data_IF_513081870582
#
_entry.id   IF_513081870582
#
_cell.length_a   1.000
_cell.length_b   1.000
_cell.length_c   1.000
_cell.angle_alpha   90.00
_cell.angle_beta   90.00
_cell.angle_gamma   90.00
#
_symmetry.space_group_name_H-M   'P 1'
#
loop_
_entity.id
_entity.type
_entity.pdbx_description
1 polymer ?
#
# COMPACT_ATOMS: atom_id res chain seq x y z
N UNK A 1 7.48 -27.62 -41.78
CA UNK A 1 7.58 -26.69 -40.59
C UNK A 1 6.95 -25.22 -41.00
N UNK A 2 5.72 -24.78 -40.31
CA UNK A 2 5.31 -23.50 -40.97
C UNK A 2 6.14 -22.43 -40.29
N UNK A 3 6.56 -21.21 -41.67
CA UNK A 3 7.35 -20.62 -41.56
C UNK A 3 6.90 -19.52 -41.21
N UNK A 4 5.60 -19.27 -40.75
CA UNK A 4 4.82 -17.74 -40.67
C UNK A 4 5.45 -16.89 -39.49
N UNK A 5 5.55 -15.82 -39.17
CA UNK A 5 5.78 -14.75 -38.41
C UNK A 5 4.94 -13.64 -38.73
N UNK A 6 4.05 -13.32 -37.33
CA UNK A 6 4.79 -13.17 -36.06
C UNK A 6 3.78 -14.63 -35.69
N UNK A 7 4.92 -15.46 -34.21
CA UNK A 7 4.79 -16.61 -33.79
C UNK A 7 4.30 -15.75 -32.38
N UNK A 8 3.88 -16.67 -32.03
CA UNK A 8 2.68 -15.83 -30.59
C UNK A 8 2.96 -17.21 -29.51
N UNK A 9 3.34 -16.98 -28.03
CA UNK A 9 3.52 -17.65 -27.20
C UNK A 9 2.55 -17.31 -26.00
N UNK A 10 2.35 -18.09 -25.44
CA UNK A 10 1.62 -17.46 -23.54
C UNK A 10 1.92 -18.76 -22.81
N UNK A 11 2.39 -17.63 -21.55
CA UNK A 11 2.89 -18.67 -20.76
C UNK A 11 2.59 -18.18 -19.25
N UNK A 12 2.06 -19.17 -18.10
CA UNK A 12 2.54 -18.83 -16.82
C UNK A 12 3.35 -19.15 -16.06
N UNK A 13 3.62 -18.04 -15.17
CA UNK A 13 4.83 -18.58 -14.05
C UNK A 13 4.82 -18.19 -12.96
N UNK A 14 4.08 -18.11 -11.98
CA UNK A 14 3.40 -18.61 -10.73
C UNK A 14 1.85 -17.10 -11.08
N UNK A 15 2.61 -15.98 -10.73
CA UNK A 15 1.47 -15.18 -10.45
C UNK A 15 1.33 -14.19 -11.77
N UNK A 16 2.51 -14.24 -12.46
CA UNK A 16 2.69 -13.46 -14.27
C UNK A 16 2.26 -14.48 -15.28
N UNK A 17 1.60 -13.56 -15.95
CA UNK A 17 1.11 -14.16 -17.10
C UNK A 17 2.35 -13.33 -18.38
N UNK A 18 2.91 -14.37 -19.30
CA UNK A 18 3.77 -13.87 -19.87
C UNK A 18 3.34 -14.14 -21.12
N UNK A 19 2.91 -12.64 -22.16
CA UNK A 19 2.55 -13.33 -23.76
C UNK A 19 4.05 -12.78 -24.28
N UNK A 20 4.74 -13.28 -25.41
CA UNK A 20 5.44 -13.52 -26.38
C UNK A 20 4.92 -12.83 -27.84
N UNK A 21 5.27 -12.32 -28.56
CA UNK A 21 5.06 -11.91 -29.82
C UNK A 21 7.00 -11.68 -30.35
N UNK A 22 7.19 -12.99 -30.89
CA UNK A 22 8.22 -13.02 -31.80
C UNK A 22 8.29 -13.06 -33.63
N UNK A 23 9.20 -11.61 -33.39
CA UNK A 23 9.05 -11.50 -34.91
C UNK A 23 10.51 -11.77 -35.35
N UNK A 24 10.83 -11.68 -37.18
CA UNK A 24 11.96 -12.00 -37.70
C UNK A 24 13.41 -11.66 -36.58
N UNK A 25 13.44 -10.09 -36.49
CA UNK A 25 13.83 -9.17 -35.83
C UNK A 25 13.93 -8.91 -34.27
N UNK A 26 12.98 -9.50 -33.67
CA UNK A 26 12.91 -8.70 -32.51
C UNK A 26 11.71 -9.66 -31.37
N UNK A 27 11.46 -9.69 -30.07
CA UNK A 27 11.00 -10.37 -29.32
C UNK A 27 10.19 -9.41 -28.40
N UNK A 28 9.09 -9.67 -28.26
CA UNK A 28 7.90 -8.75 -27.26
C UNK A 28 7.32 -9.62 -26.18
N UNK A 29 7.80 -9.01 -25.32
CA UNK A 29 6.99 -9.72 -23.77
C UNK A 29 6.40 -8.95 -23.17
N UNK A 30 4.93 -8.63 -23.36
CA UNK A 30 3.94 -8.33 -22.29
C UNK A 30 3.54 -8.84 -20.93
N UNK A 31 4.02 -8.52 -20.20
CA UNK A 31 4.04 -9.31 -18.49
C UNK A 31 3.43 -8.85 -18.02
N UNK A 32 2.03 -9.71 -17.59
CA UNK A 32 0.50 -8.63 -16.84
C UNK A 32 0.84 -9.74 -15.46
N UNK A 33 0.81 -9.15 -14.36
CA UNK A 33 0.79 -9.57 -12.70
C UNK A 33 -0.71 -9.36 -12.23
N UNK A 34 -0.89 -10.70 -11.78
CA UNK A 34 -2.13 -11.02 -11.59
C UNK A 34 -2.30 -10.34 -10.43
N UNK A 35 -1.67 -10.26 -9.24
CA UNK A 35 -1.95 -9.79 -8.47
C UNK A 35 -1.84 -8.23 -8.07
N UNK A 36 -1.25 -7.47 -8.74
CA UNK A 36 -1.45 -6.06 -8.85
C UNK A 36 -2.64 -5.42 -9.85
N UNK A 37 -3.14 -6.86 -10.94
CA UNK A 37 -4.14 -6.31 -11.51
C UNK A 37 -5.94 -6.47 -10.21
N UNK A 38 -6.57 -5.17 -10.39
CA UNK A 38 -7.41 -4.97 -9.96
C UNK A 38 -8.63 -5.34 -10.51
N UNK A 39 -8.85 -5.55 -11.83
CA UNK A 39 -9.52 -5.39 -13.09
C UNK A 39 -10.60 -4.48 -13.37
N UNK A 40 -9.89 -3.64 -12.69
CA UNK A 40 -10.40 -2.11 -13.09
C UNK A 40 -10.90 -1.86 -14.67
N UNK A 41 -10.37 -2.60 -15.67
CA UNK A 41 -10.90 -2.59 -17.26
C UNK A 41 -10.30 -0.91 -18.09
N UNK A 42 -9.48 -0.31 -16.99
CA UNK A 42 -8.92 0.96 -17.90
C UNK A 42 -8.02 0.67 -19.04
N UNK A 43 -7.17 -0.33 -19.17
CA UNK A 43 -6.83 -1.25 -20.12
C UNK A 43 -7.67 -1.32 -21.43
N UNK A 44 -8.68 -2.14 -21.05
CA UNK A 44 -9.68 -2.49 -21.98
C UNK A 44 -9.94 -1.41 -23.01
N UNK A 45 -10.47 -0.53 -22.17
CA UNK A 45 -11.34 0.84 -22.82
C UNK A 45 -10.00 1.65 -23.54
N UNK A 46 -8.71 1.53 -22.67
CA UNK A 46 -7.53 2.26 -23.59
C UNK A 46 -6.73 1.33 -24.82
N UNK A 47 -6.88 0.02 -25.05
CA UNK A 47 -6.61 -0.36 -26.69
C UNK A 47 -7.09 -0.13 -27.52
N UNK A 48 -5.87 0.06 -28.66
CA UNK A 48 -6.16 0.77 -29.80
C UNK A 48 -6.89 -0.26 -30.63
N UNK A 49 -6.55 -1.79 -30.38
CA UNK A 49 -6.02 -3.12 -31.50
C UNK A 49 -7.86 -3.85 -30.59
N UNK A 50 -8.16 -3.23 -29.39
CA UNK A 50 -9.59 -4.18 -28.91
C UNK A 50 -9.02 -5.42 -28.12
N UNK A 51 -7.73 -5.95 -28.00
CA UNK A 51 -6.98 -6.90 -27.92
C UNK A 51 -7.29 -7.75 -26.37
N UNK A 52 -7.98 -6.69 -25.61
CA UNK A 52 -8.08 -7.35 -24.20
C UNK A 52 -9.46 -6.91 -23.58
N UNK A 53 -9.89 -8.33 -23.08
CA UNK A 53 -10.91 -8.21 -22.29
C UNK A 53 -11.08 -8.20 -21.29
N UNK A 54 -12.80 -7.58 -20.33
CA UNK A 54 -12.55 -8.08 -19.19
C UNK A 54 -13.10 -9.44 -19.14
N UNK A 55 -12.55 -10.22 -17.83
CA UNK A 55 -13.53 -11.76 -17.37
C UNK A 55 -14.42 -11.32 -16.19
N UNK A 56 -14.89 -11.79 -15.42
CA UNK A 56 -15.60 -12.35 -14.17
C UNK A 56 -15.10 -11.56 -13.08
N UNK A 57 -14.70 -10.37 -12.92
CA UNK A 57 -13.83 -9.56 -12.06
C UNK A 57 -14.35 -10.00 -10.85
N UNK A 58 -15.65 -10.01 -10.35
CA UNK A 58 -16.37 -9.98 -9.18
C UNK A 58 -15.30 -11.46 -8.38
N UNK A 59 -15.69 -12.74 -9.20
CA UNK A 59 -15.30 -13.89 -9.07
C UNK A 59 -14.30 -14.01 -8.95
N UNK A 60 -13.19 -13.58 -9.99
CA UNK A 60 -12.02 -13.88 -9.37
C UNK A 60 -11.10 -12.99 -8.51
N UNK A 61 -11.61 -11.75 -8.21
CA UNK A 61 -11.18 -10.85 -7.21
C UNK A 61 -11.06 -11.34 -6.08
N UNK A 62 -12.61 -12.02 -5.62
CA UNK A 62 -12.89 -12.54 -4.30
C UNK A 62 -12.50 -14.25 -4.58
N UNK A 63 -11.80 -14.63 -5.18
CA UNK A 63 -10.53 -15.91 -5.47
C UNK A 63 -12.15 -17.22 -5.18
N UNK A 64 -13.38 -16.75 -5.84
CA UNK A 64 -14.71 -18.01 -6.04
C UNK A 64 -13.87 -18.58 -7.29
N UNK A 65 -13.11 -18.37 -8.07
CA UNK A 65 -12.67 -18.93 -9.29
C UNK A 65 -11.42 -19.05 -9.30
N UNK A 66 -10.71 -20.07 -9.87
CA UNK A 66 -9.32 -19.74 -9.92
C UNK A 66 -8.61 -20.21 -11.55
N UNK A 67 -9.66 -20.48 -12.38
CA UNK A 67 -9.64 -20.57 -13.89
C UNK A 67 -9.72 -19.68 -14.67
N UNK A 68 -9.99 -18.65 -13.99
CA UNK A 68 -10.26 -17.35 -14.91
C UNK A 68 -9.30 -16.06 -14.39
N UNK A 69 -9.18 -14.98 -15.61
CA UNK A 69 -8.30 -13.95 -15.05
C UNK A 69 -9.25 -13.05 -15.20
N UNK A 70 -9.67 -12.34 -14.43
CA UNK A 70 -10.16 -10.69 -14.45
C UNK A 70 -9.99 -9.97 -15.38
N UNK A 71 -8.32 -9.68 -16.29
CA UNK A 71 -8.55 -8.95 -17.33
C UNK A 71 -7.51 -9.92 -18.79
N UNK A 72 -7.87 -10.14 -19.80
CA UNK A 72 -6.77 -11.17 -20.49
C UNK A 72 -6.48 -10.48 -21.80
N UNK A 73 -6.13 -10.69 -22.53
CA UNK A 73 -5.65 -10.14 -23.73
C UNK A 73 -5.26 -11.37 -24.94
N UNK A 74 -5.86 -10.85 -26.34
CA UNK A 74 -5.92 -11.83 -26.86
C UNK A 74 -4.39 -11.19 -27.76
N UNK A 75 -2.88 -12.30 -27.79
CA UNK A 75 -2.28 -12.37 -28.17
C UNK A 75 -1.56 -11.89 -29.72
N UNK A 76 -3.06 -12.30 -30.53
CA UNK A 76 -2.93 -12.06 -32.24
C UNK A 76 -3.48 -11.03 -32.38
N UNK A 77 -4.16 -10.28 -31.64
CA UNK A 77 -4.77 -8.91 -31.50
C UNK A 77 -3.66 -7.55 -31.00
N UNK A 78 -3.02 -8.11 -30.47
CA UNK A 78 -2.33 -7.30 -29.49
C UNK A 78 -1.25 -6.79 -30.54
N UNK A 79 -0.68 -5.14 -30.35
CA UNK A 79 0.37 -5.06 -31.34
C UNK A 79 1.48 -4.19 -30.19
N UNK A 80 1.43 -4.80 -28.93
CA UNK A 80 2.57 -5.21 -28.01
C UNK A 80 3.15 -3.15 -27.83
N UNK A 81 1.78 -2.63 -28.47
CA UNK A 81 2.11 -0.69 -27.93
C UNK A 81 2.65 -0.49 -26.91
N UNK A 82 2.18 -0.63 -25.78
CA UNK A 82 2.53 -0.47 -24.69
C UNK A 82 1.36 0.39 -23.68
N UNK A 83 0.43 0.93 -24.44
CA UNK A 83 -0.56 1.82 -24.00
C UNK A 83 -1.13 1.47 -22.97
N UNK A 84 -1.52 -0.05 -22.68
CA UNK A 84 -1.91 -0.84 -21.71
C UNK A 84 -1.07 -0.64 -19.65
N UNK A 85 -0.16 -1.08 -20.15
CA UNK A 85 1.35 -0.08 -19.78
C UNK A 85 1.29 1.05 -18.72
N UNK A 86 0.91 2.16 -19.71
CA UNK A 86 0.93 3.57 -19.23
C UNK A 86 0.01 3.63 -18.44
N UNK A 87 -1.21 3.01 -19.16
CA UNK A 87 -2.56 3.49 -18.52
C UNK A 87 -2.94 2.19 -17.46
N UNK A 88 -2.07 1.55 -16.92
CA UNK A 88 -2.49 1.05 -15.73
C UNK A 88 -2.28 1.61 -14.27
N UNK A 89 -3.44 2.10 -13.61
CA UNK A 89 -3.02 2.61 -12.52
C UNK A 89 -2.20 2.08 -11.19
N UNK A 90 -2.20 1.05 -11.24
CA UNK A 90 -1.97 -0.33 -10.53
C UNK A 90 -0.82 -0.94 -10.50
N UNK A 91 0.62 -0.27 -11.69
CA UNK A 91 1.15 -1.13 -12.62
C UNK A 91 1.50 -2.45 -12.60
N UNK A 92 0.42 -3.29 -13.02
CA UNK A 92 0.14 -4.32 -13.33
C UNK A 92 0.43 -5.18 -14.67
N UNK A 93 1.34 -4.13 -15.56
CA UNK A 93 1.74 -4.68 -17.18
C UNK A 93 3.07 -3.94 -16.95
N UNK A 94 3.85 -4.69 -17.26
CA UNK A 94 5.60 -4.32 -18.52
C UNK A 94 5.40 -4.98 -19.56
N UNK A 95 6.50 -3.96 -20.59
CA UNK A 95 6.27 -4.17 -21.77
C UNK A 95 7.78 -4.67 -21.61
N UNK A 96 8.25 -5.58 -22.26
CA UNK A 96 9.97 -5.74 -22.77
C UNK A 96 10.02 -5.92 -23.76
N UNK A 97 11.09 -5.48 -24.77
CA UNK A 97 11.64 -5.31 -26.06
C UNK A 97 12.84 -6.04 -26.20
N UNK A 98 12.99 -7.35 -26.60
CA UNK A 98 14.52 -8.07 -26.74
C UNK A 98 14.86 -8.46 -25.13
N UNK A 99 14.15 -8.38 -24.36
CA UNK A 99 14.72 -8.37 -22.76
C UNK A 99 14.99 -7.29 -22.50
N UNK A 100 14.64 -6.02 -22.28
CA UNK A 100 14.66 -4.97 -21.73
C UNK A 100 13.46 -4.17 -21.50
N UNK A 101 13.32 -3.67 -20.57
CA UNK A 101 12.15 -2.99 -20.12
C UNK A 101 11.54 -1.96 -20.83
N UNK A 102 10.73 -1.35 -21.92
CA UNK A 102 10.94 -0.81 -22.94
C UNK A 102 9.64 -0.60 -23.34
N UNK A 103 9.42 1.06 -23.60
CA UNK A 103 7.98 1.77 -23.92
C UNK A 103 8.13 2.84 -25.47
N UNK A 104 8.29 1.66 -26.37
CA UNK A 104 8.78 3.12 -27.50
C UNK A 104 7.95 3.82 -27.86
N UNK A 105 6.26 3.66 -26.89
CA UNK A 105 5.44 5.31 -27.19
C UNK A 105 5.62 5.84 -26.48
N UNK A 106 6.47 5.74 -25.27
CA UNK A 106 6.96 6.78 -24.84
C UNK A 106 8.11 7.70 -24.83
N UNK A 107 9.03 6.58 -25.28
CA UNK A 107 10.40 7.33 -26.20
C UNK A 107 10.36 7.57 -27.08
N UNK A 108 9.31 7.58 -27.87
CA UNK A 108 8.99 8.70 -29.21
C UNK A 108 7.90 9.73 -29.25
N UNK A 109 7.70 10.24 -27.69
CA UNK A 109 6.58 11.62 -27.01
C UNK A 109 5.01 10.60 -27.92
N UNK A 110 5.04 9.86 -28.33
CA UNK A 110 3.71 9.36 -28.87
C UNK A 110 2.33 9.42 -28.01
N UNK A 111 3.13 9.28 -26.98
CA UNK A 111 1.28 9.08 -25.78
C UNK A 111 2.29 9.91 -24.13
N UNK A 112 1.20 10.42 -23.65
CA UNK A 112 1.21 11.17 -22.46
C UNK A 112 1.71 9.80 -21.52
N UNK A 113 1.92 10.23 -20.01
CA UNK A 113 2.04 9.62 -18.81
C UNK A 113 1.65 10.39 -17.82
N UNK A 114 0.84 9.13 -16.51
CA UNK A 114 0.17 9.87 -15.49
C UNK A 114 1.57 11.00 -14.31
N UNK A 115 0.78 12.13 -14.24
CA UNK A 115 1.58 12.81 -13.46
C UNK A 115 1.17 12.91 -11.85
N UNK A 116 1.38 11.87 -10.91
CA UNK A 116 0.93 11.92 -9.46
C UNK A 116 1.36 12.36 -8.55
N UNK A 117 0.76 13.65 -8.64
CA UNK A 117 1.25 14.29 -6.89
C UNK A 117 1.22 13.56 -5.94
N UNK A 118 2.34 13.36 -5.73
CA UNK A 118 2.41 12.07 -4.15
C UNK A 118 4.10 12.85 -3.54
N UNK A 119 4.06 13.24 -2.16
CA UNK A 119 5.00 14.28 -1.47
C UNK A 119 5.17 13.97 0.03
N UNK A 120 6.05 13.89 0.62
CA UNK A 120 5.98 13.36 2.25
C UNK A 120 7.00 14.92 2.61
N UNK A 121 7.10 15.61 3.01
CA UNK A 121 7.71 16.86 3.79
C UNK A 121 8.28 16.24 4.87
N UNK A 122 9.77 15.98 4.52
CA UNK A 122 9.94 15.83 5.54
C UNK A 122 11.04 16.06 6.95
N UNK A 123 10.81 17.53 6.86
CA UNK A 123 10.44 18.01 7.98
C UNK A 123 9.50 17.97 9.10
N UNK A 124 8.37 18.20 8.20
CA UNK A 124 7.35 17.68 9.09
C UNK A 124 6.50 16.89 9.28
N UNK A 125 7.50 15.08 9.19
CA UNK A 125 6.96 14.11 8.99
C UNK A 125 7.86 13.20 10.93
N UNK A 126 7.07 12.82 11.43
CA UNK A 126 7.87 12.23 12.60
C UNK A 126 8.07 11.05 12.55
N UNK A 127 8.29 10.46 11.27
CA UNK A 127 8.83 8.73 11.61
C UNK A 127 7.80 8.10 11.90
N UNK A 128 6.62 8.09 12.36
CA UNK A 128 5.14 7.31 13.10
C UNK A 128 5.04 6.42 12.06
N UNK A 129 4.17 5.37 11.92
CA UNK A 129 3.78 4.06 11.72
C UNK A 129 2.36 3.98 11.17
N UNK A 130 1.23 5.51 10.97
CA UNK A 130 -0.05 5.94 10.51
C UNK A 130 -0.14 5.47 8.84
N UNK A 131 0.82 6.32 8.40
CA UNK A 131 0.92 6.36 6.93
C UNK A 131 0.44 4.81 6.48
N UNK A 132 1.79 3.88 6.65
CA UNK A 132 1.26 2.44 6.58
C UNK A 132 0.72 1.90 7.21
N UNK A 133 -0.10 1.88 7.71
CA UNK A 133 -0.98 1.18 8.81
C UNK A 133 -2.62 1.78 7.83
N UNK A 134 -2.54 2.81 7.48
CA UNK A 134 -3.64 3.20 6.86
C UNK A 134 -3.76 2.59 5.22
N UNK A 135 -2.70 2.59 5.02
CA UNK A 135 -2.24 2.35 3.18
C UNK A 135 -2.91 0.71 2.77
N UNK A 136 -3.95 1.11 1.83
CA UNK A 136 -4.97 -0.23 1.43
C UNK A 136 -3.81 -0.96 0.33
N UNK A 137 -3.02 -0.41 -0.55
CA UNK A 137 -2.34 -1.12 -1.14
C UNK A 137 -1.11 -2.17 -0.12
N UNK A 138 -0.85 -3.12 0.18
CA UNK A 138 -0.52 -4.06 0.77
C UNK A 138 0.72 -3.15 1.70
N UNK A 139 1.15 -3.02 3.06
CA UNK A 139 1.43 -1.95 3.94
C UNK A 139 3.39 -1.98 3.24
N UNK A 140 3.63 -2.53 2.67
CA UNK A 140 5.06 -2.54 1.83
C UNK A 140 4.93 -1.72 0.41
N UNK A 141 3.82 -2.12 -0.51
CA UNK A 141 4.37 -1.98 -1.92
C UNK A 141 4.26 -0.25 -2.02
N UNK A 142 3.55 0.36 -1.21
CA UNK A 142 3.19 1.74 -1.71
C UNK A 142 4.07 3.17 -0.51
N UNK A 143 3.75 2.32 0.72
CA UNK A 143 4.76 3.27 1.26
C UNK A 143 5.84 2.44 2.20
N UNK A 144 7.15 2.94 1.58
CA UNK A 144 8.52 2.50 1.96
C UNK A 144 8.80 3.31 3.33
N UNK A 145 8.87 2.96 4.79
CA UNK A 145 9.12 3.11 5.62
C UNK A 145 10.81 2.95 6.09
N UNK A 146 11.91 3.04 5.95
CA UNK A 146 12.94 2.82 6.32
C UNK A 146 13.47 3.46 7.53
N UNK A 147 12.52 2.55 8.59
CA UNK A 147 12.96 3.30 9.80
C UNK A 147 13.27 2.39 11.12
N UNK A 148 14.78 2.27 11.45
CA UNK A 148 14.49 1.13 12.17
C UNK A 148 13.79 0.85 13.51
N UNK A 149 13.63 -0.45 13.13
CA UNK A 149 12.86 -0.97 14.51
C UNK A 149 13.93 -1.24 15.56
N UNK A 150 13.56 -1.39 16.81
CA UNK A 150 14.08 -1.55 18.26
C UNK A 150 14.18 -2.87 18.24
N UNK A 151 14.73 -3.49 19.29
CA UNK A 151 15.03 -4.58 20.23
C UNK A 151 13.25 -5.09 20.45
N UNK A 152 13.01 -6.69 20.42
CA UNK A 152 11.70 -6.20 21.10
C UNK A 152 10.40 -6.45 19.84
N UNK A 153 10.71 -5.55 18.76
CA UNK A 153 9.71 -5.37 17.78
C UNK A 153 10.42 -6.38 16.52
N UNK A 154 11.59 -6.26 16.23
CA UNK A 154 12.18 -7.58 15.42
C UNK A 154 13.54 -7.59 15.68
N UNK A 155 14.08 -9.14 15.48
CA UNK A 155 15.11 -9.87 15.45
C UNK A 155 16.53 -8.70 15.31
N UNK A 156 16.29 -8.01 14.01
CA UNK A 156 17.27 -7.35 13.28
C UNK A 156 17.23 -6.01 14.02
N UNK A 157 16.44 -5.63 15.33
CA UNK A 157 16.21 -3.87 15.67
C UNK A 157 17.11 -3.48 16.43
N UNK A 158 17.41 -2.96 16.42
CA UNK A 158 18.39 -2.17 16.88
C UNK A 158 18.57 -1.86 18.83
N UNK A 159 19.46 -2.03 19.75
CA UNK A 159 18.93 -2.05 20.94
C UNK A 159 18.18 -0.87 21.49
N UNK A 160 17.41 -1.24 22.33
CA UNK A 160 16.50 -0.36 23.33
C UNK A 160 17.21 0.79 23.34
N UNK A 161 18.25 0.19 24.13
CA UNK A 161 19.56 1.45 24.65
C UNK A 161 20.20 2.86 23.70
N UNK A 162 20.11 2.33 22.37
CA UNK A 162 20.70 2.72 20.93
C UNK A 162 19.17 3.78 20.73
N UNK A 163 17.89 3.34 21.31
CA UNK A 163 16.54 4.28 21.10
C UNK A 163 17.02 5.71 22.02
N UNK A 164 17.63 5.65 23.12
CA UNK A 164 18.08 6.82 23.86
C UNK A 164 19.13 7.94 23.83
N UNK A 165 18.84 8.26 23.01
CA UNK A 165 19.81 10.02 23.29
C UNK A 165 20.01 10.89 24.68
N UNK A 166 20.38 9.86 25.81
CA UNK A 166 20.50 11.11 26.92
C UNK A 166 22.14 10.03 27.37
N UNK A 167 22.55 11.77 27.68
CA UNK A 167 23.93 10.82 28.83
C UNK A 167 23.48 10.90 29.63
N UNK A 168 23.67 9.19 30.17
CA UNK A 168 23.44 9.35 31.58
C UNK A 168 24.43 8.92 32.24
N UNK A 169 25.19 9.17 33.69
CA UNK A 169 25.45 9.56 34.58
C UNK A 169 24.95 8.14 35.58
N UNK A 170 25.92 7.27 35.70
CA UNK A 170 25.78 6.44 36.80
C UNK A 170 27.18 6.11 38.05
N UNK A 171 26.95 6.75 39.17
CA UNK A 171 27.67 6.79 40.44
C UNK A 171 27.58 5.54 41.52
N UNK A 172 27.92 4.31 41.92
CA UNK A 172 27.81 4.09 43.12
C UNK A 172 28.99 4.10 44.03
N UNK A 173 28.24 5.08 45.45
CA UNK A 173 29.08 5.00 46.40
C UNK A 173 30.00 3.81 46.85
N UNK A 174 30.75 3.15 47.08
CA UNK A 174 31.52 2.24 47.42
C UNK A 174 31.13 1.64 49.32
N UNK A 175 31.36 2.81 49.69
CA UNK A 175 31.17 3.29 51.43
C UNK A 175 29.84 3.14 51.38
N UNK A 176 28.51 3.62 51.01
CA UNK A 176 27.56 3.04 51.72
C UNK A 176 26.69 1.86 50.67
N UNK A 177 27.54 1.17 49.61
CA UNK A 177 27.21 0.39 48.90
C UNK A 177 27.40 -1.09 49.61
N UNK A 178 26.02 -1.91 50.48
CA UNK A 178 25.98 -2.90 51.06
C UNK A 178 25.99 -4.15 50.11
N UNK A 179 26.06 -3.91 49.19
CA UNK A 179 26.06 -4.80 47.96
C UNK A 179 24.98 -6.02 47.96
N UNK A 180 23.77 -5.56 48.27
CA UNK A 180 23.05 -6.13 48.80
C UNK A 180 22.31 -7.50 47.61
N UNK A 181 22.25 -6.28 46.19
CA UNK A 181 21.92 -7.55 45.25
C UNK A 181 20.62 -6.89 44.64
N UNK A 182 19.74 -5.88 45.67
CA UNK A 182 18.26 -5.48 44.89
C UNK A 182 18.54 -4.67 43.86
N UNK A 183 19.57 -4.04 43.00
CA UNK A 183 19.85 -3.21 41.98
C UNK A 183 19.99 -3.87 40.86
N UNK A 184 20.37 -5.17 41.17
CA UNK A 184 21.01 -6.09 40.03
C UNK A 184 19.35 -7.14 39.75
N UNK A 185 18.67 -7.09 40.55
CA UNK A 185 17.79 -8.19 40.39
C UNK A 185 16.42 -7.41 39.66
N UNK A 186 16.15 -5.74 39.68
CA UNK A 186 15.47 -5.19 38.91
C UNK A 186 16.50 -4.33 37.61
N UNK A 187 17.50 -4.76 37.86
CA UNK A 187 17.97 -3.82 36.12
C UNK A 187 19.07 -4.25 35.53
N UNK A 188 18.35 -5.08 34.08
CA UNK A 188 19.48 -5.69 33.70
C UNK A 188 20.77 -4.67 33.04
N UNK A 189 20.87 -3.52 33.24
CA UNK A 189 22.43 -2.75 33.03
C UNK A 189 23.08 -3.04 34.68
N UNK A 190 23.00 -3.36 35.05
CA UNK A 190 23.35 -3.73 36.66
C UNK A 190 23.79 -5.15 37.11
N UNK A 191 25.03 -5.66 37.06
CA UNK A 191 25.41 -6.76 37.59
C UNK A 191 25.92 -6.64 38.82
N UNK A 192 26.11 -7.20 40.29
CA UNK A 192 25.96 -6.94 41.21
C UNK A 192 27.38 -8.58 40.79
N UNK A 193 28.39 -8.23 41.48
CA UNK A 193 29.60 -8.99 41.52
C UNK A 193 29.83 -9.86 43.36
N UNK A 194 29.37 -10.42 43.66
CA UNK A 194 29.37 -11.46 45.31
C UNK A 194 31.17 -12.22 45.04
N UNK A 195 31.65 -11.35 45.65
CA UNK A 195 33.08 -12.38 45.91
C UNK A 195 32.51 -13.55 47.32
N UNK A 196 33.12 -14.64 47.00
CA UNK A 196 33.21 -16.04 48.10
C UNK A 196 33.17 -15.49 48.97
N UNK A 197 31.68 -15.90 49.98
CA UNK A 197 32.00 -16.50 51.19
C UNK A 197 32.76 -17.22 51.92
N UNK A 198 34.10 -16.45 52.70
CA UNK A 198 34.99 -17.33 53.66
C UNK A 198 34.94 -16.66 54.85
N UNK A 199 35.28 -18.06 55.92
CA UNK A 199 35.39 -17.53 57.29
C UNK A 199 35.91 -16.74 57.82
N UNK A 200 37.43 -16.72 56.72
CA UNK A 200 38.54 -15.36 57.10
C UNK A 200 38.01 -14.35 56.76
N UNK A 201 37.19 -13.89 55.82
CA UNK A 201 36.57 -11.97 55.25
C UNK A 201 35.36 -12.41 56.60
N UNK A 202 34.40 -13.14 56.67
CA UNK A 202 33.35 -12.54 58.01
C UNK A 202 32.13 -11.81 57.13
N UNK A 203 32.41 -11.00 56.31
CA UNK A 203 31.86 -10.12 55.86
C UNK A 203 31.60 -10.23 53.96
N UNK A 204 30.33 -9.43 53.63
CA UNK A 204 29.66 -9.51 52.21
C UNK A 204 30.66 -8.47 51.61
N UNK A 205 31.70 -8.75 50.58
CA UNK A 205 32.31 -7.96 49.64
C UNK A 205 32.08 -8.23 48.52
N UNK A 206 32.06 -6.99 47.66
CA UNK A 206 31.96 -7.20 46.28
C UNK A 206 31.94 -5.76 44.69
N UNK A 207 31.08 -5.89 44.23
CA UNK A 207 30.99 -4.50 42.95
C UNK A 207 30.05 -4.72 42.29
N UNK A 208 29.43 -3.46 41.93
CA UNK A 208 28.67 -3.13 41.12
C UNK A 208 29.04 -2.80 39.59
N UNK A 209 28.73 -3.65 38.70
CA UNK A 209 28.92 -2.94 37.40
C UNK A 209 27.95 -2.40 36.80
N UNK A 210 27.94 -1.01 36.13
CA UNK A 210 27.44 -0.33 35.23
C UNK A 210 27.25 -1.03 33.69
N UNK A 211 26.65 -1.32 33.01
CA UNK A 211 26.69 -1.09 31.74
C UNK A 211 26.04 -0.32 30.94
N UNK A 212 26.41 0.85 30.70
CA UNK A 212 26.17 2.03 29.83
C UNK A 212 24.77 1.65 28.83
N UNK A 213 25.58 0.53 28.31
CA UNK A 213 24.58 0.45 26.75
C UNK A 213 23.06 -0.24 27.30
N UNK A 214 23.09 -0.55 28.59
CA UNK A 214 21.44 -1.10 28.70
C UNK A 214 20.62 -0.42 29.75
N UNK A 215 21.59 0.88 30.08
CA UNK A 215 20.59 2.04 30.72
C UNK A 215 20.25 2.63 30.29
N UNK A 216 18.82 2.98 30.45
CA UNK A 216 18.17 3.96 30.05
C UNK A 216 17.96 5.18 30.71
N UNK A 217 18.17 5.49 31.92
CA UNK A 217 18.37 6.30 33.43
C UNK A 217 17.09 6.32 34.08
N UNK A 218 16.05 5.32 34.07
CA UNK A 218 15.37 5.17 34.63
C UNK A 218 14.96 5.75 36.09
N UNK A 219 16.64 5.43 36.86
CA UNK A 219 16.06 5.92 38.21
C UNK A 219 16.10 4.56 39.01
N UNK A 220 15.23 3.92 38.86
CA UNK A 220 14.91 2.95 39.76
C UNK A 220 15.63 2.01 40.70
N UNK A 221 16.72 1.79 40.07
CA UNK A 221 18.07 1.47 40.91
C UNK A 221 18.33 2.26 42.01
N UNK A 222 17.92 3.54 41.97
CA UNK A 222 18.29 4.32 42.90
C UNK A 222 17.73 4.73 44.13
N UNK A 223 16.05 4.41 43.86
CA UNK A 223 15.14 4.16 44.64
C UNK A 223 14.56 3.07 45.15
N UNK A 224 15.33 2.42 44.71
CA UNK A 224 15.12 0.81 45.62
C UNK A 224 16.67 1.04 46.24
N UNK A 225 17.65 1.25 46.35
CA UNK A 225 18.80 1.25 47.35
C UNK A 225 18.74 1.55 48.81
N UNK A 226 18.07 0.53 49.47
CA UNK A 226 18.27 1.06 50.55
C UNK A 226 19.23 1.59 51.44
N UNK A 227 20.35 1.98 51.06
CA UNK A 227 21.53 2.77 51.85
C UNK A 227 22.01 4.09 50.81
N UNK A 228 21.33 4.31 49.89
CA UNK A 228 20.90 6.06 48.88
C UNK A 228 22.39 5.60 48.33
N UNK A 229 22.86 4.92 48.05
CA UNK A 229 24.53 4.29 46.99
C UNK A 229 24.45 4.95 45.90
N UNK A 230 23.31 4.58 45.42
CA UNK A 230 23.17 5.03 44.21
C UNK A 230 22.78 6.41 43.31
N UNK A 231 23.30 7.00 42.29
CA UNK A 231 22.75 8.28 41.80
C UNK A 231 23.11 7.99 40.15
N UNK A 232 22.08 8.49 39.67
CA UNK A 232 21.71 8.31 38.33
C UNK A 232 21.24 9.92 37.60
N UNK A 233 21.77 10.73 36.70
CA UNK A 233 21.67 11.54 36.24
C UNK A 233 21.34 11.19 34.98
N UNK A 234 20.39 12.19 34.16
CA UNK A 234 19.65 11.93 32.82
C UNK A 234 20.12 13.10 32.19
N UNK A 235 21.01 13.47 31.13
CA UNK A 235 20.51 14.60 30.76
C UNK A 235 20.19 14.55 29.05
N UNK A 236 19.47 15.21 28.50
CA UNK A 236 18.92 15.08 27.31
C UNK A 236 19.74 15.32 26.02
N UNK A 237 19.56 14.69 25.49
CA UNK A 237 20.69 15.19 23.92
C UNK A 237 19.44 15.37 22.85
N UNK A 238 20.01 16.08 21.82
CA UNK A 238 18.74 16.12 20.74
C UNK A 238 18.86 14.92 20.07
N UNK A 239 17.70 14.83 19.46
CA UNK A 239 17.58 13.57 18.48
C UNK A 239 17.40 13.90 16.66
N UNK A 240 18.19 13.30 16.41
CA UNK A 240 18.42 12.71 15.50
C UNK A 240 17.68 11.96 14.80
N UNK A 241 16.14 12.17 13.53
CA UNK A 241 15.82 12.06 13.01
C UNK A 241 16.02 10.27 12.50
N UNK A 242 16.18 8.98 12.82
CA UNK A 242 16.60 7.94 12.20
C UNK A 242 15.54 7.39 10.84
N UNK A 243 15.87 7.37 9.93
CA UNK A 243 15.50 6.87 8.75
C UNK A 243 14.62 8.10 7.72
N UNK A 244 13.81 7.01 6.94
CA UNK A 244 12.92 8.24 6.00
C UNK A 244 12.03 6.72 5.71
N UNK A 245 11.02 8.17 5.60
CA UNK A 245 9.74 7.76 4.92
C UNK A 245 9.02 8.04 3.01
N UNK A 246 9.08 7.11 2.45
CA UNK A 246 8.72 7.48 0.74
C UNK A 246 7.39 6.82 0.03
N UNK A 247 7.60 7.59 -0.82
CA UNK A 247 5.60 6.63 -1.32
C UNK A 247 6.50 6.50 -2.47
N UNK A 248 6.10 5.05 -2.96
CA UNK A 248 6.35 4.54 -4.65
C UNK A 248 6.15 5.07 -5.61
N UNK A 249 6.38 3.97 -6.29
CA UNK A 249 5.42 3.65 -7.99
C UNK A 249 4.19 3.63 -7.48
N UNK A 250 4.34 2.23 -7.19
CA UNK A 250 2.81 1.50 -6.72
C UNK A 250 1.31 2.34 -5.93
N UNK A 251 2.00 3.76 -5.64
CA UNK A 251 1.03 4.16 -5.00
C UNK A 251 -0.44 4.87 -5.79
N UNK A 252 -1.85 4.12 -5.48
CA UNK A 252 -2.70 4.51 -6.28
C UNK A 252 -3.36 6.10 -5.74
N UNK A 253 -2.74 6.74 -5.65
CA UNK A 253 -3.14 8.26 -4.96
C UNK A 253 -4.74 8.59 -4.40
N UNK A 254 -4.78 7.18 -3.65
CA UNK A 254 -6.38 7.12 -2.41
C UNK A 254 -6.26 8.39 -1.63
N UNK A 255 -5.07 8.83 -1.27
CA UNK A 255 -5.32 9.83 0.27
C UNK A 255 -5.23 9.60 1.37
N UNK A 256 -5.49 8.17 1.13
CA UNK A 256 -5.15 7.87 2.87
C UNK A 256 -4.56 7.90 4.06
N UNK A 257 -2.82 8.23 3.36
CA UNK A 257 -2.10 9.22 4.20
C UNK A 257 -1.99 10.37 4.43
N UNK A 258 -2.50 11.21 3.63
CA UNK A 258 -2.55 12.45 3.46
C UNK A 258 -3.76 12.79 4.63
N UNK A 259 -4.36 12.13 3.92
CA UNK A 259 -5.53 12.62 5.21
C UNK A 259 -5.64 11.99 6.63
N UNK A 260 -5.06 10.91 6.96
CA UNK A 260 -4.34 10.52 8.57
C UNK A 260 -3.08 10.65 9.11
N UNK A 261 -2.42 11.68 8.19
CA UNK A 261 -0.82 12.04 8.85
C UNK A 261 -1.15 13.08 10.03
N UNK A 262 -0.86 12.86 11.35
CA UNK A 262 -0.93 13.95 12.14
C UNK A 262 -0.20 15.39 11.79
N UNK A 263 0.83 14.80 11.68
CA UNK A 263 1.64 16.30 10.91
C UNK A 263 1.45 17.04 9.45
N UNK A 264 0.09 16.52 8.99
CA UNK A 264 0.07 17.07 7.49
C UNK A 264 1.10 17.35 6.52
N UNK A 265 1.98 16.43 6.40
CA UNK A 265 3.19 16.04 5.81
C UNK A 265 3.04 16.14 4.96
N UNK A 266 2.18 14.87 4.54
CA UNK A 266 1.70 13.84 3.15
C UNK A 266 0.91 14.77 2.36
N UNK A 267 0.92 15.24 1.09
CA UNK A 267 0.23 15.54 0.08
C UNK A 267 -0.04 14.65 -1.06
N UNK A 268 -1.26 14.40 -1.26
CA UNK A 268 -1.66 13.53 -2.37
C UNK A 268 -2.99 14.07 -3.56
N UNK A 269 -2.87 14.14 -4.60
CA UNK A 269 -4.29 14.28 -5.41
C UNK A 269 -3.70 13.05 -6.12
N UNK A 270 -5.44 13.06 -6.79
CA UNK A 270 -5.67 12.08 -7.11
C UNK A 270 -5.77 12.02 -8.94
N UNK A 271 -5.15 10.47 -9.66
CA UNK A 271 -5.09 10.92 -10.92
C UNK A 271 -6.20 11.10 -11.57
N UNK A 272 -7.67 10.79 -10.87
CA UNK A 272 -8.76 10.94 -11.94
C UNK A 272 -9.75 12.19 -10.87
N UNK A 273 -10.31 12.61 -11.85
CA UNK A 273 -11.44 13.46 -11.45
C UNK A 273 -13.05 13.01 -11.61
N UNK A 274 -13.68 13.65 -10.58
CA UNK A 274 -15.03 13.07 -11.20
C UNK A 274 -15.86 12.76 -9.98
N UNK A 275 -16.89 12.12 -10.03
CA UNK A 275 -18.07 11.25 -9.17
C UNK A 275 -18.56 9.67 -9.65
N UNK A 276 -18.92 9.28 -8.03
CA UNK A 276 -19.46 8.02 -8.36
C UNK A 276 -21.00 7.99 -7.63
N UNK A 277 -21.58 7.78 -7.83
CA UNK A 277 -23.19 7.39 -6.73
C UNK A 277 -23.05 5.26 -7.16
N UNK A 278 -24.18 5.47 -6.16
CA UNK A 278 -24.28 4.23 -5.87
C UNK A 278 -26.29 4.14 -5.28
N UNK A 279 -26.79 3.26 -6.37
CA UNK A 279 -28.36 3.51 -6.05
C UNK A 279 -28.33 2.04 -5.21
N UNK A 280 -28.42 2.23 -3.93
CA UNK A 280 -28.57 1.62 -2.70
C UNK A 280 -29.85 0.76 -2.36
N UNK A 281 -30.85 1.48 -3.13
CA UNK A 281 -32.18 1.00 -3.66
C UNK A 281 -32.39 -0.57 -3.98
N UNK A 282 -31.60 -0.52 -5.52
CA UNK A 282 -31.22 -1.73 -6.45
C UNK A 282 -30.50 -2.54 -5.87
N UNK A 283 -29.72 -1.69 -4.84
CA UNK A 283 -28.29 -3.01 -4.56
C UNK A 283 -29.06 -4.23 -3.35
N UNK A 284 -28.83 -5.72 -3.79
CA UNK A 284 -28.93 -6.66 -3.41
C UNK A 284 -28.42 -6.76 -1.59
N UNK A 285 -29.34 -6.60 -1.03
CA UNK A 285 -28.88 -6.76 0.64
C UNK A 285 -27.46 -7.68 0.81
N UNK A 286 -26.19 -7.64 1.41
CA UNK A 286 -25.34 -8.42 1.95
C UNK A 286 -24.24 -9.18 0.59
N UNK A 287 -24.21 -8.11 -0.37
CA UNK A 287 -22.97 -9.49 -1.18
C UNK A 287 -21.48 -8.97 -1.15
N UNK A 288 -21.69 -8.00 -0.79
CA UNK A 288 -20.07 -7.43 -0.37
C UNK A 288 -18.70 -7.27 -1.55
N UNK A 289 -19.28 -7.68 -1.91
CA UNK A 289 -18.57 -7.49 -3.65
C UNK A 289 -17.57 -6.37 -3.98
N UNK A 290 -18.56 -5.13 -3.83
CA UNK A 290 -17.41 -4.33 -4.13
C UNK A 290 -16.82 -3.48 -3.34
N UNK A 291 -17.19 -3.83 -1.93
CA UNK A 291 -16.11 -3.85 -0.57
C UNK A 291 -15.37 -4.20 -0.47
N UNK A 292 -14.92 -5.72 -0.90
CA UNK A 292 -14.17 -6.50 -0.72
C UNK A 292 -13.36 -6.54 -1.69
N UNK A 293 -13.42 -6.02 -2.73
CA UNK A 293 -12.61 -5.59 -4.54
C UNK A 293 -11.95 -4.50 -4.54
N UNK A 294 -12.47 -3.39 -3.73
CA UNK A 294 -11.94 -2.15 -3.82
C UNK A 294 -10.54 -1.80 -3.43
N UNK A 295 -9.68 -1.74 -4.02
CA UNK A 295 -8.05 -1.56 -4.00
C UNK A 295 -8.15 -0.22 -2.92
N UNK A 296 -8.86 0.94 -2.92
CA UNK A 296 -8.57 2.07 -1.91
C UNK A 296 -9.80 1.84 -0.62
N UNK A 297 -9.88 0.94 -0.70
CA UNK A 297 -10.52 0.55 0.50
C UNK A 297 -12.14 1.62 0.81
N UNK A 298 -12.41 2.32 -0.45
CA UNK A 298 -13.40 3.45 -0.09
C UNK A 298 -14.73 3.33 -0.06
N UNK A 299 -15.00 1.92 -0.02
CA UNK A 299 -16.40 1.74 -0.21
C UNK A 299 -17.26 0.36 1.40
N UNK A 300 -17.91 0.68 2.18
CA UNK A 300 -17.98 0.17 3.55
C UNK A 300 -19.97 -0.18 3.59
N UNK A 301 -19.85 -1.00 4.29
CA UNK A 301 -21.13 -1.41 4.65
C UNK A 301 -21.47 -0.40 5.99
N UNK A 302 -22.30 0.55 6.55
CA UNK A 302 -22.74 1.28 7.15
C UNK A 302 -23.12 0.07 8.52
N UNK A 303 -22.63 0.86 9.30
CA UNK A 303 -23.31 0.08 10.76
C UNK A 303 -24.58 0.43 10.94
N UNK A 304 -25.61 -0.41 11.74
CA UNK A 304 -26.78 -0.28 11.86
C UNK A 304 -26.66 0.71 12.87
N UNK A 305 -27.83 1.93 13.02
CA UNK A 305 -28.00 2.87 13.41
C UNK A 305 -29.16 2.18 14.89
N UNK A 306 -29.53 2.58 15.73
CA UNK A 306 -30.33 2.08 16.53
C UNK A 306 -31.65 2.22 16.12
N UNK A 307 -32.25 1.28 16.19
CA UNK A 307 -34.06 1.85 16.00
C UNK A 307 -34.72 2.62 16.01
N UNK A 308 -34.55 3.22 17.37
CA UNK A 308 -35.04 4.71 17.75
C UNK A 308 -34.40 5.69 16.97
N UNK A 309 -33.26 5.70 16.11
CA UNK A 309 -32.96 6.67 15.75
C UNK A 309 -33.36 6.49 14.33
N UNK A 310 -34.03 5.68 14.08
CA UNK A 310 -34.13 5.49 12.36
C UNK A 310 -35.35 6.08 12.11
N UNK A 311 -36.00 7.04 12.32
CA UNK A 311 -36.96 7.96 12.44
C UNK A 311 -37.90 7.88 11.10
N UNK A 312 -38.02 6.18 10.64
CA UNK A 312 -38.35 5.74 9.23
C UNK A 312 -37.58 5.42 8.21
N UNK A 313 -36.18 5.97 8.02
CA UNK A 313 -35.39 6.45 6.74
C UNK A 313 -34.71 4.89 7.07
N UNK A 314 -34.74 4.15 5.45
CA UNK A 314 -33.90 2.98 5.50
C UNK A 314 -32.73 3.30 5.28
N UNK A 315 -31.30 2.55 5.99
CA UNK A 315 -30.33 2.21 6.09
C UNK A 315 -29.54 2.41 4.55
N UNK A 316 -28.94 3.16 4.61
CA UNK A 316 -28.24 2.73 2.81
C UNK A 316 -27.36 0.97 3.10
N UNK A 317 -27.98 0.33 2.76
CA UNK A 317 -27.04 -1.06 2.33
C UNK A 317 -25.47 -0.60 1.89
N UNK A 318 -24.68 0.07 1.20
CA UNK A 318 -23.61 -0.04 1.05
C UNK A 318 -22.98 1.93 1.07
N UNK A 319 -21.70 2.32 1.09
CA UNK A 319 -21.45 3.57 1.88
C UNK A 319 -19.89 3.48 0.83
N UNK A 320 -19.76 4.69 0.29
CA UNK A 320 -18.87 5.50 -0.29
C UNK A 320 -18.15 6.87 0.27
N UNK A 321 -16.78 6.34 0.44
CA UNK A 321 -16.24 7.54 1.25
C UNK A 321 -15.12 8.03 -0.47
N UNK A 322 -16.29 9.13 -1.06
CA UNK A 322 -15.65 9.79 -1.97
C UNK A 322 -14.31 10.47 -2.01
N UNK A 323 -13.22 10.55 -0.92
CA UNK A 323 -12.40 11.19 -0.44
C UNK A 323 -11.28 10.22 -0.72
N UNK A 324 -11.52 8.83 -0.70
CA UNK A 324 -10.82 7.39 -0.59
C UNK A 324 -10.90 7.20 -2.11
N UNK A 325 -11.65 7.16 -2.66
CA UNK A 325 -12.10 6.71 -4.25
C UNK A 325 -11.16 7.28 -5.25
N UNK A 326 -10.74 6.40 -5.87
CA UNK A 326 -9.68 6.95 -7.27
C UNK A 326 -10.86 6.81 -8.36
N UNK A 327 -11.74 6.22 -8.60
CA UNK A 327 -12.47 6.10 -9.78
C UNK A 327 -12.26 5.00 -11.04
N UNK A 328 -11.33 4.09 -10.23
CA UNK A 328 -10.80 3.33 -11.16
C UNK A 328 -12.02 2.60 -12.26
N UNK A 329 -13.13 1.88 -11.35
CA UNK A 329 -13.89 1.35 -11.46
C UNK A 329 -14.28 -0.03 -11.40
N UNK A 330 -13.53 -0.08 -11.04
CA UNK A 330 -13.64 -1.87 -10.40
C UNK A 330 -14.68 -2.21 -9.77
N UNK A 331 -15.60 -1.52 -9.38
CA UNK A 331 -16.66 -1.94 -8.86
C UNK A 331 -17.88 -1.70 -9.53
N UNK A 332 -17.74 -1.52 -10.62
CA UNK A 332 -18.86 -1.04 -11.40
C UNK A 332 -18.84 -2.61 -12.60
N UNK A 333 -17.30 -2.93 -12.62
CA UNK A 333 -17.49 -4.00 -13.43
C UNK A 333 -17.57 -5.25 -12.46
N UNK A 334 -17.20 -5.53 -11.40
CA UNK A 334 -17.73 -6.47 -10.63
C UNK A 334 -19.30 -6.20 -9.96
N UNK A 335 -20.07 -5.57 -10.11
CA UNK A 335 -21.44 -5.41 -9.39
C UNK A 335 -22.51 -6.56 -10.50
N UNK A 336 -22.83 -7.40 -10.06
CA UNK A 336 -23.88 -8.31 -11.40
C UNK A 336 -25.42 -7.32 -11.39
N UNK A 337 -25.44 -6.51 -10.65
CA UNK A 337 -26.92 -5.67 -10.29
C UNK A 337 -26.88 -4.80 -11.56
N UNK A 338 -27.80 -4.24 -11.65
CA UNK A 338 -28.00 -3.30 -13.11
C UNK A 338 -28.32 -1.73 -12.60
N UNK A 339 -27.64 -0.79 -13.19
CA UNK A 339 -27.83 0.13 -12.97
C UNK A 339 -27.51 0.41 -11.32
N UNK A 340 -26.55 0.25 -10.75
CA UNK A 340 -26.40 0.13 -9.17
C UNK A 340 -25.46 0.88 -8.77
N UNK A 341 -24.27 0.92 -9.48
CA UNK A 341 -22.91 1.76 -9.85
C UNK A 341 -22.66 2.40 -10.75
N UNK A 342 -23.02 3.55 -10.84
CA UNK A 342 -22.79 4.83 -12.16
C UNK A 342 -21.57 5.31 -11.87
N UNK A 343 -20.51 5.66 -12.22
CA UNK A 343 -18.90 6.15 -12.19
C UNK A 343 -18.73 7.38 -13.56
N UNK A 344 -18.72 8.19 -13.31
CA UNK A 344 -18.39 9.30 -14.47
C UNK A 344 -16.88 10.10 -13.65
N UNK A 345 -16.51 10.24 -14.71
CA UNK A 345 -14.92 11.10 -14.71
C UNK A 345 -14.79 12.27 -15.37
N UNK A 346 -14.41 13.25 -15.35
CA UNK A 346 -14.60 14.55 -15.52
C UNK A 346 -12.79 15.18 -15.83
N UNK A 347 -11.66 14.34 -15.40
CA UNK A 347 -10.37 14.69 -15.78
C UNK A 347 -9.76 13.53 -15.39
N UNK A 348 -8.21 13.56 -16.26
CA UNK A 348 -7.55 12.40 -15.85
C UNK A 348 -6.05 13.15 -16.07
N UNK A 349 -5.05 12.96 -14.87
CA UNK A 349 -4.13 14.18 -15.02
C UNK A 349 -2.65 13.23 -14.95
N UNK A 350 -2.66 13.75 -16.13
CA UNK A 350 -1.61 13.62 -17.45
C UNK A 350 -0.21 14.83 -17.53
N UNK A 351 1.08 14.45 -17.81
CA UNK A 351 1.65 15.09 -18.54
C UNK A 351 1.96 14.68 -19.55
N UNK A 352 3.06 15.46 -20.14
CA UNK A 352 3.46 15.58 -21.96
C UNK A 352 2.39 16.07 -23.07
N UNK A 353 2.48 15.15 -24.25
CA UNK A 353 1.94 15.37 -25.65
C UNK A 353 0.70 15.10 -25.25
N UNK A 354 -0.79 15.45 -25.52
CA UNK A 354 -1.81 14.50 -25.77
C UNK A 354 -2.01 14.60 -27.20
N UNK A 355 -1.60 13.12 -27.67
CA UNK A 355 -1.90 12.91 -28.78
C UNK A 355 -2.97 12.69 -29.41
N UNK A 356 -3.50 12.32 -30.51
CA UNK A 356 -5.09 12.08 -31.21
C UNK A 356 -5.49 10.62 -29.86
N UNK A 357 -4.61 9.40 -30.53
CA UNK A 357 -4.78 8.76 -29.85
C UNK A 357 -4.88 8.69 -28.47
N UNK A 358 -4.47 9.25 -27.38
CA UNK A 358 -4.59 10.10 -26.40
C UNK A 358 -5.85 10.51 -25.92
N UNK A 359 -6.17 11.57 -27.24
CA UNK A 359 -7.71 12.12 -26.79
C UNK A 359 -8.83 11.05 -27.22
N UNK A 360 -8.46 10.03 -27.69
CA UNK A 360 -9.59 9.31 -28.31
C UNK A 360 -9.66 8.13 -26.87
N UNK A 361 -8.67 7.62 -26.42
CA UNK A 361 -9.01 7.05 -25.20
C UNK A 361 -9.60 7.71 -24.18
N UNK A 362 -9.09 8.97 -23.83
CA UNK A 362 -9.47 9.90 -23.10
C UNK A 362 -10.67 10.41 -22.94
N UNK A 363 -11.60 10.18 -24.49
CA UNK A 363 -12.92 10.22 -24.50
C UNK A 363 -13.57 8.82 -24.16
N UNK A 364 -13.23 7.77 -24.43
CA UNK A 364 -13.66 6.39 -23.89
C UNK A 364 -13.82 6.43 -22.29
N UNK A 365 -12.81 6.83 -21.75
CA UNK A 365 -12.34 6.68 -20.54
C UNK A 365 -13.59 7.79 -19.56
N UNK A 366 -13.81 8.91 -20.40
CA UNK A 366 -14.67 9.95 -19.68
C UNK A 366 -16.09 9.17 -19.64
N UNK A 367 -16.35 8.52 -20.68
CA UNK A 367 -17.97 8.28 -20.59
C UNK A 367 -18.30 7.71 -19.42
N UNK A 368 -19.53 8.01 -18.65
CA UNK A 368 -20.30 7.35 -17.89
C UNK A 368 -20.15 5.85 -17.99
N UNK A 369 -20.26 5.06 -16.67
CA UNK A 369 -20.13 3.33 -17.22
C UNK A 369 -21.03 3.53 -15.74
N UNK A 370 -21.87 2.32 -15.83
CA UNK A 370 -22.73 1.56 -14.88
C UNK A 370 -22.69 0.49 -14.89
N UNK A 371 -23.32 -0.43 -13.85
CA UNK A 371 -22.81 -1.64 -13.41
C UNK A 371 -23.97 -2.55 -14.54
N UNK A 372 -24.02 -3.34 -15.08
CA UNK A 372 -24.29 -4.54 -15.81
C UNK A 372 -24.86 -4.06 -17.07
N UNK A 373 -24.51 -2.75 -17.57
CA UNK A 373 -25.41 -2.13 -18.46
C UNK A 373 -23.81 -1.29 -19.47
N UNK A 374 -24.01 -1.43 -20.41
CA UNK A 374 -22.95 -0.29 -21.32
C UNK A 374 -23.80 0.45 -22.60
N UNK A 375 -23.89 1.36 -22.01
CA UNK A 375 -24.48 2.35 -22.97
C UNK A 375 -24.12 2.28 -24.43
N UNK A 376 -23.98 2.17 -26.08
CA UNK A 376 -23.57 1.73 -27.32
C UNK A 376 -23.50 3.01 -27.71
N UNK A 377 -23.61 3.34 -29.34
CA UNK A 377 -23.44 4.72 -29.52
C UNK A 377 -25.20 5.09 -28.98
N UNK A 378 -25.77 6.35 -29.20
CA UNK A 378 -26.72 6.81 -29.14
C UNK A 378 -27.97 5.97 -29.36
N UNK A 379 -29.06 5.80 -27.90
CA UNK A 379 -30.40 5.12 -28.11
C UNK A 379 -29.83 3.39 -27.98
N UNK A 380 -28.69 2.91 -28.08
CA UNK A 380 -28.74 1.38 -27.95
C UNK A 380 -27.83 0.70 -26.53
N UNK A 381 -28.47 0.24 -25.88
CA UNK A 381 -27.96 -0.44 -24.51
C UNK A 381 -27.72 -1.90 -24.51
N UNK A 382 -26.75 -2.58 -24.81
CA UNK A 382 -26.21 -3.86 -24.54
C UNK A 382 -26.27 -4.77 -22.71
N UNK A 383 -26.84 -5.05 -22.46
CA UNK A 383 -26.45 -6.20 -21.17
C UNK A 383 -25.16 -6.62 -21.58
N UNK A 384 -24.29 -6.60 -20.44
CA UNK A 384 -23.19 -7.66 -20.08
C UNK A 384 -23.88 -8.96 -19.85
N UNK A 385 -24.29 -9.81 -21.05
CA UNK A 385 -24.24 -11.53 -20.81
C UNK A 385 -23.39 -12.07 -19.63
N UNK A 386 -23.82 -12.26 -18.63
CA UNK A 386 -23.49 -13.32 -17.61
C UNK A 386 -23.78 -14.43 -18.21
N UNK A 387 -23.20 -15.12 -18.80
CA UNK A 387 -23.43 -16.20 -19.49
C UNK A 387 -21.66 -17.05 -18.69
#
# INVERSE_FOLDING_TARGET
MNTLFPKYSHRKEGNLTIMEQRLLKQVNHLVFDLDNCTGCGICVDACPEEAIVLGPVGAVRRGAIQYGEAVSVDEKKCSYCGVCVVMCPFNAMSLRIDGEEKLPIIEREGFPTYDPVRAIDDEKCILCTTCKDVCPRTPEKAILRDVPAFEGTDAAGLKKAEAIHANITFDCDEEKCTVCGLCGDVCAALTVKKKPFSPEIGKVRGEVKWTQKLCDGCGVCSEICPSDAITVTREEAVQEKRGKVSITGDCITCRWCAVNCPTEAITVEKLFEGDIEFHTEKCPGGCSTCVEICPANAIYLPSPKNPADMHGEVEAKIGVNKDFCILCGVCVNACPGEDIIVLKRTGIRMKGKETDLFKTIKDKLLRPRTSKVREGDFGKVELKTAE
#
